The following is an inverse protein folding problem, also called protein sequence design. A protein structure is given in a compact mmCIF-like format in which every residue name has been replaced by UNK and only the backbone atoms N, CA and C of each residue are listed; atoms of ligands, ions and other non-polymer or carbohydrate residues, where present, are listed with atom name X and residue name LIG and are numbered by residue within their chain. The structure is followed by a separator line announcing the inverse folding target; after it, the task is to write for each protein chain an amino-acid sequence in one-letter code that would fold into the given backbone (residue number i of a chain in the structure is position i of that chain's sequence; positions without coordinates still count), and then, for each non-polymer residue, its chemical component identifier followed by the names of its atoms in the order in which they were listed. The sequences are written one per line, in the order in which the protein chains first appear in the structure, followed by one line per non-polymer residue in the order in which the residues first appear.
data_IF_856295103591
#
_entry.id   IF_856295103591
#
_cell.length_a   1.000
_cell.length_b   1.000
_cell.length_c   1.000
_cell.angle_alpha   90.00
_cell.angle_beta   90.00
_cell.angle_gamma   90.00
#
_symmetry.space_group_name_H-M   'P 1'
#
loop_
_entity.id
_entity.type
_entity.pdbx_description
1 polymer ?
#
# COMPACT_ATOMS: atom_id res chain seq x y z
N UNK A 1 -14.64 8.60 -11.57
CA UNK A 1 -14.15 7.59 -11.62
C UNK A 1 -14.64 6.72 -11.59
N UNK A 2 -14.53 4.94 -12.83
CA UNK A 2 -15.56 4.37 -12.60
C UNK A 2 -14.81 3.48 -11.20
N UNK A 3 -15.45 2.14 -11.23
CA UNK A 3 -14.74 0.75 -10.96
C UNK A 3 -14.13 0.06 -11.79
N UNK A 4 -14.63 0.13 -12.81
CA UNK A 4 -13.75 -0.67 -14.09
C UNK A 4 -12.30 0.16 -14.58
N UNK A 5 -12.38 1.31 -14.22
CA UNK A 5 -10.73 2.34 -14.85
C UNK A 5 -10.14 1.80 -13.41
N UNK A 6 -10.24 1.88 -12.44
CA UNK A 6 -9.54 1.28 -11.09
C UNK A 6 -8.58 -0.27 -11.38
N UNK A 7 -10.01 -0.85 -11.67
CA UNK A 7 -9.84 -2.60 -12.07
C UNK A 7 -8.49 -2.80 -12.90
N UNK A 8 -8.65 -2.01 -13.96
CA UNK A 8 -8.05 -1.87 -15.54
C UNK A 8 -6.34 -1.62 -14.80
N UNK A 9 -6.42 -0.51 -13.81
CA UNK A 9 -4.84 0.16 -13.76
C UNK A 9 -4.16 -0.95 -12.77
N UNK A 10 -5.23 -1.52 -11.49
CA UNK A 10 -4.23 -2.87 -11.09
C UNK A 10 -4.23 -4.05 -11.81
N UNK A 11 -4.82 -4.08 -12.98
CA UNK A 11 -4.32 -5.49 -13.86
C UNK A 11 -3.62 -5.11 -14.30
N UNK A 12 -3.00 -3.34 -15.01
CA UNK A 12 -2.14 -2.91 -15.71
C UNK A 12 -0.85 -3.23 -14.56
N UNK A 13 -0.82 -2.64 -13.55
CA UNK A 13 0.24 -3.11 -12.22
C UNK A 13 1.38 -4.65 -12.60
N UNK A 14 -0.22 -5.49 -12.40
CA UNK A 14 -0.07 -6.63 -12.44
C UNK A 14 0.89 -7.30 -13.85
N UNK A 15 0.57 -7.12 -15.08
CA UNK A 15 1.44 -7.33 -16.18
C UNK A 15 2.74 -6.67 -16.43
N UNK A 16 2.93 -5.39 -15.50
CA UNK A 16 4.49 -5.03 -15.76
C UNK A 16 5.56 -5.66 -15.38
N UNK A 17 7.13 -5.37 -15.43
CA UNK A 17 7.91 -6.07 -14.90
C UNK A 17 8.41 -4.72 -14.16
N UNK A 18 10.37 -5.89 -13.34
CA UNK A 18 10.92 -5.18 -13.32
C UNK A 18 12.19 -4.79 -14.15
N UNK A 19 12.24 -5.53 -14.88
CA UNK A 19 12.84 -5.62 -16.28
C UNK A 19 13.92 -6.26 -16.32
N UNK A 20 13.42 -7.49 -15.79
CA UNK A 20 14.40 -8.88 -15.41
C UNK A 20 12.96 -10.24 -14.86
N UNK A 21 12.63 -10.49 -16.00
CA UNK A 21 11.36 -11.51 -15.75
C UNK A 21 11.72 -12.84 -15.08
N UNK A 22 12.92 -13.59 -14.42
CA UNK A 22 12.96 -13.87 -13.30
C UNK A 22 13.46 -13.90 -12.26
N UNK A 23 13.49 -12.29 -11.96
CA UNK A 23 13.52 -11.28 -10.91
C UNK A 23 12.45 -11.25 -10.64
N UNK A 24 11.60 -10.89 -11.08
CA UNK A 24 9.52 -10.62 -11.23
C UNK A 24 8.99 -11.88 -10.13
N UNK A 25 9.43 -13.28 -11.40
CA UNK A 25 9.07 -13.84 -10.40
C UNK A 25 9.85 -14.67 -9.07
N UNK A 26 11.10 -14.31 -8.52
CA UNK A 26 11.14 -14.94 -7.45
C UNK A 26 10.56 -13.72 -6.52
N UNK A 27 10.19 -12.23 -6.98
CA UNK A 27 9.51 -11.37 -6.09
C UNK A 27 8.51 -11.69 -5.98
N UNK A 28 7.33 -12.05 -6.84
CA UNK A 28 6.11 -12.31 -6.63
C UNK A 28 5.92 -13.80 -5.89
N UNK A 29 6.91 -15.00 -6.04
CA UNK A 29 6.99 -15.69 -5.12
C UNK A 29 7.10 -15.56 -3.69
N UNK A 30 7.94 -14.78 -3.44
CA UNK A 30 8.68 -14.51 -2.36
C UNK A 30 7.43 -13.85 -1.46
N UNK A 31 7.08 -12.54 -2.11
CA UNK A 31 5.56 -12.14 -1.49
C UNK A 31 4.77 -12.40 -1.32
N UNK A 32 4.40 -13.57 -2.07
CA UNK A 32 3.09 -14.60 -2.03
C UNK A 32 3.13 -15.49 -0.92
N UNK A 33 4.80 -16.19 -0.92
CA UNK A 33 4.73 -16.65 0.51
C UNK A 33 5.17 -16.09 1.95
N UNK A 34 5.25 -15.15 1.62
CA UNK A 34 5.68 -14.39 3.36
C UNK A 34 4.23 -13.59 3.59
N UNK A 35 3.52 -13.90 2.59
CA UNK A 35 1.74 -13.12 3.14
C UNK A 35 1.02 -14.15 3.30
N UNK A 36 1.04 -15.17 2.98
CA UNK A 36 0.55 -16.65 3.30
C UNK A 36 -0.41 -16.59 2.46
N UNK A 37 -0.37 -16.14 0.89
CA UNK A 37 -1.63 -15.99 -0.01
C UNK A 37 -1.24 -16.51 -2.04
N UNK A 38 -1.95 -16.55 -2.72
CA UNK A 38 -1.19 -17.38 -3.70
C UNK A 38 -0.44 -15.72 -4.12
N UNK A 39 0.64 -15.65 -5.12
CA UNK A 39 1.37 -14.93 -5.42
C UNK A 39 0.58 -14.59 -6.87
N UNK A 40 1.28 -13.50 -6.89
CA UNK A 40 0.91 -12.64 -8.35
C UNK A 40 1.27 -13.66 -9.65
N UNK A 41 0.58 -13.84 -10.84
CA UNK A 41 1.06 -14.51 -11.92
C UNK A 41 2.31 -14.29 -12.16
N UNK A 42 2.91 -15.70 -12.71
CA UNK A 42 4.69 -15.74 -12.68
C UNK A 42 4.73 -16.03 -14.67
N UNK A 43 5.80 -15.43 -15.69
CA UNK A 43 5.57 -14.95 -16.64
C UNK A 43 6.73 -16.55 -16.92
N UNK A 44 7.80 -16.75 -16.19
CA UNK A 44 8.66 -17.57 -16.46
C UNK A 44 9.09 -18.52 -15.30
N UNK A 45 8.87 -19.55 -15.03
CA UNK A 45 9.37 -20.46 -13.95
C UNK A 45 11.02 -20.23 -13.41
N UNK A 46 10.67 -20.35 -12.07
CA UNK A 46 12.40 -19.87 -11.27
C UNK A 46 12.77 -21.75 -11.63
N UNK A 47 14.07 -21.36 -12.09
CA UNK A 47 15.17 -22.46 -12.06
C UNK A 47 15.56 -22.71 -11.27
N UNK A 48 16.50 -23.20 -10.81
CA UNK A 48 16.70 -24.48 -9.38
C UNK A 48 17.82 -23.54 -9.19
N UNK A 49 18.86 -22.95 -9.80
CA UNK A 49 19.99 -22.38 -9.57
C UNK A 49 20.18 -20.59 -8.95
N UNK A 50 19.66 -20.78 -7.79
CA UNK A 50 19.81 -19.39 -6.98
C UNK A 50 21.18 -18.51 -6.70
N UNK A 51 21.27 -17.30 -7.42
CA UNK A 51 22.28 -16.46 -7.43
C UNK A 51 22.61 -15.61 -5.96
N UNK A 52 23.44 -15.19 -5.82
CA UNK A 52 23.20 -13.90 -4.47
C UNK A 52 22.64 -12.84 -4.61
N UNK A 53 22.15 -12.28 -6.05
CA UNK A 53 21.36 -11.52 -6.18
C UNK A 53 20.59 -11.76 -5.51
N UNK A 54 19.85 -13.19 -6.23
CA UNK A 54 18.55 -13.42 -6.23
C UNK A 54 18.15 -13.76 -4.25
N UNK A 55 19.02 -13.83 -3.62
CA UNK A 55 19.12 -14.08 -2.46
C UNK A 55 18.99 -12.91 -1.60
N UNK A 56 19.77 -11.57 -2.18
CA UNK A 56 19.60 -10.36 -1.77
C UNK A 56 18.10 -9.98 -2.17
N UNK A 57 17.66 -9.65 -2.74
CA UNK A 57 16.00 -9.93 -3.76
C UNK A 57 15.50 -10.21 -2.41
N UNK A 58 15.52 -11.79 -2.40
CA UNK A 58 14.10 -12.21 -2.29
C UNK A 58 14.04 -12.02 -0.30
N UNK A 59 15.56 -12.20 0.70
CA UNK A 59 15.55 -11.50 2.07
C UNK A 59 14.71 -10.19 1.73
N UNK A 60 14.92 -8.90 0.61
CA UNK A 60 14.66 -7.97 0.74
C UNK A 60 13.54 -7.57 0.95
N UNK A 61 12.83 -8.61 -0.22
CA UNK A 61 11.13 -8.63 -0.71
C UNK A 61 10.62 -9.36 0.76
N UNK A 62 10.88 -10.15 1.23
CA UNK A 62 10.74 -11.02 2.11
C UNK A 62 10.29 -10.35 3.36
N UNK A 63 11.48 -9.42 3.91
CA UNK A 63 11.41 -8.15 5.06
C UNK A 63 10.54 -7.20 4.36
N UNK A 64 10.25 -7.01 3.39
CA UNK A 64 9.52 -5.58 2.92
C UNK A 64 7.83 -5.71 3.41
N UNK A 65 7.83 -7.33 2.66
CA UNK A 65 6.03 -7.88 2.81
C UNK A 65 5.66 -8.11 4.21
N UNK A 66 6.67 -8.41 4.66
CA UNK A 66 6.40 -8.71 6.58
C UNK A 66 6.14 -7.70 6.93
N UNK A 67 7.34 -6.71 7.54
CA UNK A 67 7.56 -5.37 8.16
C UNK A 67 8.51 -4.92 7.46
N UNK A 68 8.10 -3.62 6.72
CA UNK A 68 9.37 -2.79 6.06
C UNK A 68 10.05 -2.09 6.73
N UNK A 69 9.06 -1.68 8.18
CA UNK A 69 10.48 -0.71 9.16
C UNK A 69 11.56 -1.54 9.97
N UNK A 70 11.42 -3.36 10.19
CA UNK A 70 12.40 -3.70 10.33
C UNK A 70 13.92 -3.79 9.06
N UNK A 71 13.44 -3.54 8.18
CA UNK A 71 14.93 -3.53 7.34
C UNK A 71 15.84 -2.37 7.52
N UNK A 72 16.87 -2.75 7.84
CA UNK A 72 18.02 -2.45 8.49
C UNK A 72 18.89 -1.77 7.49
N UNK A 73 19.95 -1.00 7.59
CA UNK A 73 21.03 0.10 6.35
C UNK A 73 21.66 -1.43 5.77
N UNK A 74 22.30 -2.57 6.70
CA UNK A 74 22.85 -3.25 5.61
C UNK A 74 22.01 -4.34 4.45
N UNK A 75 20.95 -4.29 4.64
CA UNK A 75 19.64 -4.98 4.25
C UNK A 75 19.60 -4.21 2.61
N UNK A 76 19.66 -2.32 2.91
CA UNK A 76 19.20 -1.43 2.21
C UNK A 76 20.63 -0.98 0.92
N UNK A 77 21.67 -1.22 1.58
CA UNK A 77 23.12 -1.24 1.06
C UNK A 77 23.41 -1.96 0.31
N UNK A 78 23.47 -3.68 0.79
CA UNK A 78 23.31 -4.80 -0.44
C UNK A 78 22.22 -4.22 -1.55
N UNK A 79 20.69 -4.20 -1.53
CA UNK A 79 20.26 -4.24 -2.30
C UNK A 79 20.41 -3.21 -3.23
N UNK A 80 21.14 -1.51 -2.82
CA UNK A 80 21.27 -1.03 -3.77
C UNK A 80 22.79 -1.40 -4.49
N UNK A 81 23.64 -1.98 -4.03
CA UNK A 81 25.28 -2.35 -4.71
C UNK A 81 24.37 -3.50 -5.75
N UNK A 82 23.14 -4.19 -5.64
CA UNK A 82 22.64 -5.28 -6.16
C UNK A 82 22.40 -4.73 -7.17
N UNK A 83 21.36 -3.84 -7.31
CA UNK A 83 21.05 -3.22 -8.35
C UNK A 83 21.29 -2.34 -9.14
N UNK A 84 21.68 -1.43 -8.72
CA UNK A 84 22.31 0.35 -8.85
C UNK A 84 21.77 0.76 -9.23
N UNK A 85 21.30 1.02 -10.57
CA UNK A 85 19.89 2.06 -11.13
C UNK A 85 18.94 1.43 -11.23
N UNK A 86 18.65 0.01 -11.04
CA UNK A 86 17.30 -0.92 -11.11
C UNK A 86 16.68 -1.12 -9.91
N UNK A 87 17.75 -0.24 -8.43
CA UNK A 87 17.25 -0.35 -7.23
C UNK A 87 15.67 -0.16 -7.15
N UNK A 88 15.02 1.42 -7.63
CA UNK A 88 14.15 1.64 -7.39
C UNK A 88 12.82 1.27 -7.81
N UNK A 89 13.18 0.96 -9.51
CA UNK A 89 11.83 -0.10 -10.16
C UNK A 89 11.77 -1.14 -9.08
N UNK A 90 12.38 -2.02 -8.93
CA UNK A 90 12.61 -3.51 -8.24
C UNK A 90 12.17 -3.32 -7.16
N UNK A 91 12.09 -1.95 -6.71
CA UNK A 91 11.46 -1.65 -5.15
C UNK A 91 9.54 -1.51 -5.44
N UNK A 92 9.18 -1.14 -6.73
CA UNK A 92 7.94 -0.76 -6.70
C UNK A 92 7.37 -2.17 -7.25
N UNK A 93 8.01 -3.07 -8.10
CA UNK A 93 7.38 -4.59 -8.31
C UNK A 93 7.27 -5.03 -7.36
N UNK A 94 8.21 -4.79 -6.21
CA UNK A 94 8.13 -5.66 -5.05
C UNK A 94 6.88 -5.12 -4.40
N UNK A 95 6.46 -3.62 -3.97
CA UNK A 95 5.20 -3.51 -3.99
C UNK A 95 4.33 -3.96 -4.25
N UNK A 96 4.48 -3.68 -5.68
CA UNK A 96 2.58 -4.19 -6.76
C UNK A 96 2.75 -6.09 -6.18
N UNK A 97 4.17 -6.93 -6.23
CA UNK A 97 3.80 -8.27 -5.61
C UNK A 97 3.57 -8.65 -4.09
N UNK A 98 3.78 -7.31 -3.44
CA UNK A 98 3.31 -7.57 -1.71
C UNK A 98 1.66 -6.92 -1.55
N UNK A 99 1.26 -5.52 -2.30
CA UNK A 99 0.16 -4.77 -2.01
C UNK A 99 -1.00 -5.73 -2.89
N UNK A 100 -1.04 -5.67 -4.25
CA UNK A 100 -2.00 -6.19 -4.81
C UNK A 100 -2.76 -7.64 -4.64
N UNK A 101 -2.23 -8.52 -3.99
CA UNK A 101 -2.62 -9.94 -3.47
C UNK A 101 -3.43 -9.55 -2.18
N UNK A 102 -3.05 -8.58 -1.55
CA UNK A 102 -3.71 -8.11 -0.02
C UNK A 102 -5.18 -7.42 -0.38
N UNK A 103 -4.79 -6.80 -1.64
CA UNK A 103 -6.35 -5.85 -2.33
C UNK A 103 -7.22 -7.05 -2.29
N UNK A 104 -6.57 -7.92 -3.58
CA UNK A 104 -7.33 -9.40 -4.06
C UNK A 104 -8.20 -9.67 -2.74
N UNK A 105 -7.55 -10.51 -1.70
CA UNK A 105 -8.06 -11.19 -0.25
C UNK A 105 -8.99 -9.92 0.15
N UNK A 106 -8.80 -9.10 0.64
CA UNK A 106 -9.35 -8.21 1.36
C UNK A 106 -10.90 -7.42 0.35
N UNK A 107 -10.88 -7.88 -0.98
CA UNK A 107 -11.81 -7.56 -2.04
C UNK A 107 -12.92 -8.62 -1.64
N UNK A 108 -11.99 -9.93 -1.72
CA UNK A 108 -12.86 -11.01 -1.53
C UNK A 108 -13.74 -11.60 -0.14
N UNK A 109 -13.07 -10.89 0.94
CA UNK A 109 -13.53 -11.24 2.02
C UNK A 109 -14.57 -9.98 2.75
N UNK A 110 -14.79 -9.40 1.92
CA UNK A 110 -15.89 -7.83 1.79
C UNK A 110 -16.92 -8.54 0.66
N UNK A 111 -16.62 -9.15 -0.33
CA UNK A 111 -17.42 -9.46 -0.86
C UNK A 111 -17.81 -9.21 -2.07
N UNK A 112 -16.45 -8.10 -2.42
CA UNK A 112 -16.76 -7.48 -4.06
C UNK A 112 -15.92 -8.06 -5.29
N UNK A 113 -15.57 -9.48 -4.96
CA UNK A 113 -15.22 -9.67 -5.81
C UNK A 113 -13.47 -9.82 -5.75
N UNK A 114 -13.20 -10.37 -6.91
CA UNK A 114 -11.83 -10.14 -7.45
C UNK A 114 -11.15 -9.17 -8.72
N UNK A 115 -10.59 -7.71 -7.83
CA UNK A 115 -10.49 -7.15 -8.78
C UNK A 115 -9.60 -7.67 -10.01
N UNK A 116 -9.67 -7.59 -11.10
CA UNK A 116 -8.86 -8.67 -12.16
C UNK A 116 -8.11 -9.47 -12.67
N UNK A 117 -9.61 -10.44 -12.00
CA UNK A 117 -9.45 -12.14 -12.30
C UNK A 117 -9.15 -12.54 -13.98
N UNK A 118 -7.97 -12.15 -14.08
CA UNK A 118 -7.98 -13.02 -15.60
C UNK A 118 -6.67 -14.08 -15.52
N UNK A 119 -7.66 -14.96 -16.41
CA UNK A 119 -7.42 -16.43 -16.97
C UNK A 119 -6.13 -16.00 -17.77
N UNK A 120 -5.71 -15.27 -18.12
CA UNK A 120 -4.39 -14.39 -19.27
C UNK A 120 -3.83 -13.31 -18.52
N UNK A 121 -2.64 -13.20 -18.28
CA UNK A 121 -1.70 -11.58 -18.42
C UNK A 121 -1.21 -11.64 -19.09
N UNK A 122 -1.81 -9.75 -20.09
CA UNK A 122 -0.96 -9.48 -20.72
C UNK A 122 0.17 -8.54 -20.75
N UNK A 123 1.44 -9.60 -20.88
CA UNK A 123 2.91 -8.53 -20.24
C UNK A 123 3.38 -7.40 -20.98
N UNK A 124 3.56 -6.64 -19.98
CA UNK A 124 3.72 -5.24 -20.15
C UNK A 124 5.57 -5.10 -19.91
N UNK A 125 6.33 -5.12 -20.89
CA UNK A 125 7.53 -5.09 -20.17
C UNK A 125 8.45 -3.41 -20.89
N UNK A 126 7.64 -2.52 -21.62
CA UNK A 126 7.81 -1.46 -21.61
C UNK A 126 7.72 -0.32 -21.15
N UNK A 127 6.47 -0.67 -20.28
CA UNK A 127 6.00 0.71 -19.45
C UNK A 127 6.85 0.76 -18.12
N UNK A 128 6.78 1.73 -16.73
CA UNK A 128 7.14 2.00 -16.53
C UNK A 128 6.72 1.60 -15.20
N UNK A 129 6.79 0.26 -14.24
CA UNK A 129 5.75 -0.02 -12.54
C UNK A 129 5.73 1.18 -11.46
N UNK A 130 6.81 1.72 -11.92
CA UNK A 130 7.13 3.06 -11.06
C UNK A 130 6.20 4.38 -11.53
N UNK A 131 5.74 4.97 -13.01
CA UNK A 131 5.35 5.75 -12.80
C UNK A 131 3.60 5.48 -13.13
N UNK A 132 3.18 3.83 -13.51
CA UNK A 132 2.01 3.54 -13.56
C UNK A 132 1.15 3.78 -12.20
N UNK A 133 2.24 3.10 -10.96
CA UNK A 133 1.91 3.01 -9.83
C UNK A 133 2.00 4.20 -9.24
N UNK A 134 2.67 5.44 -9.23
CA UNK A 134 2.94 6.43 -8.46
C UNK A 134 2.07 8.29 -9.07
N UNK A 135 2.40 8.07 -10.49
CA UNK A 135 1.62 8.66 -11.51
C UNK A 135 0.53 8.77 -11.96
N UNK A 136 0.12 7.30 -12.05
CA UNK A 136 -1.97 6.46 -12.36
C UNK A 136 -2.45 6.06 -11.31
N UNK A 137 -1.70 4.74 -10.90
CA UNK A 137 -2.84 4.04 -9.47
C UNK A 137 -3.15 5.10 -8.34
N UNK A 138 -2.19 5.45 -7.89
CA UNK A 138 -1.67 6.52 -6.84
C UNK A 138 -2.76 7.82 -6.59
N UNK A 139 -2.56 8.47 -7.12
CA UNK A 139 -3.06 9.59 -7.95
C UNK A 139 -5.02 9.04 -7.85
N UNK A 140 -5.01 8.58 -8.62
CA UNK A 140 -6.48 7.94 -9.26
C UNK A 140 -6.98 7.48 -7.77
N UNK A 141 -6.29 6.97 -7.10
CA UNK A 141 -7.42 6.46 -5.90
C UNK A 141 -7.10 7.45 -4.93
N UNK A 142 -6.61 8.47 -5.30
CA UNK A 142 -6.06 9.79 -4.47
C UNK A 142 -7.78 11.14 -4.82
N UNK A 143 -8.20 10.92 -5.60
CA UNK A 143 -9.30 11.55 -6.03
C UNK A 143 -10.34 10.98 -6.00
N UNK A 144 -10.87 10.05 -5.31
CA UNK A 144 -11.84 8.91 -4.64
C UNK A 144 -12.96 10.31 -3.53
N UNK A 145 -14.06 10.14 -3.48
CA UNK A 145 -14.72 10.95 -2.21
C UNK A 145 -15.89 9.76 -1.86
N UNK A 146 -16.29 8.58 -2.08
CA UNK A 146 -17.09 7.88 -1.26
C UNK A 146 -16.86 7.75 0.00
N UNK A 147 -15.55 7.62 0.53
CA UNK A 147 -15.57 8.21 2.25
C UNK A 147 -15.09 9.43 2.36
N UNK A 148 -15.66 9.72 3.83
CA UNK A 148 -15.79 11.26 4.30
C UNK A 148 -14.13 11.17 4.81
N UNK A 149 -13.29 12.56 4.45
CA UNK A 149 -12.29 12.77 4.56
C UNK A 149 -11.53 12.33 6.04
N UNK A 150 -12.31 12.54 6.95
CA UNK A 150 -11.66 12.19 8.18
C UNK A 150 -11.33 10.45 8.63
N UNK A 151 -12.27 9.63 7.82
CA UNK A 151 -12.52 8.49 8.12
C UNK A 151 -10.95 8.00 6.79
N UNK A 152 -10.68 8.59 5.84
CA UNK A 152 -9.62 8.74 4.89
C UNK A 152 -8.24 8.61 5.80
N UNK A 153 -8.16 9.99 6.14
CA UNK A 153 -7.20 10.51 7.25
C UNK A 153 -6.89 9.38 8.27
N UNK A 154 -7.36 8.61 8.67
CA UNK A 154 -7.40 8.25 10.18
C UNK A 154 -7.00 6.71 9.46
N UNK A 155 -7.26 5.89 8.35
CA UNK A 155 -6.72 4.70 8.01
C UNK A 155 -5.52 4.92 7.29
N UNK A 156 -5.37 6.48 6.69
CA UNK A 156 -4.03 6.63 6.08
C UNK A 156 -2.71 6.87 7.72
N UNK A 157 -2.92 7.41 8.50
CA UNK A 157 -2.16 7.35 10.02
C UNK A 157 -2.34 6.19 10.29
N UNK A 158 -2.84 5.25 10.56
CA UNK A 158 -2.83 3.77 10.98
C UNK A 158 -1.83 3.29 10.17
N UNK A 159 -1.97 3.47 8.64
CA UNK A 159 -1.05 2.74 7.73
C UNK A 159 0.52 3.44 8.17
N UNK A 160 0.58 4.80 8.36
CA UNK A 160 1.77 5.31 8.34
C UNK A 160 2.47 4.74 9.87
N UNK A 161 1.48 4.73 10.83
CA UNK A 161 1.91 4.18 11.92
C UNK A 161 2.89 2.99 11.79
N UNK A 162 2.11 1.77 11.34
CA UNK A 162 2.58 0.74 11.15
C UNK A 162 4.04 0.57 10.45
N UNK A 163 3.55 0.99 9.45
CA UNK A 163 5.18 0.79 8.33
C UNK A 163 5.91 1.53 8.97
N UNK A 164 6.02 2.65 9.73
CA UNK A 164 7.16 3.93 10.84
C UNK A 164 7.12 4.99 9.82
N UNK A 165 6.94 5.15 8.53
CA UNK A 165 6.82 5.99 7.79
C UNK A 165 7.02 7.93 8.64
N UNK A 166 8.28 8.38 8.75
CA UNK A 166 8.01 9.32 9.10
C UNK A 166 7.61 10.44 8.23
N UNK A 167 7.66 10.75 6.84
CA UNK A 167 7.45 11.53 5.99
C UNK A 167 5.81 11.26 6.79
N UNK A 168 4.88 10.79 6.38
CA UNK A 168 3.91 10.60 6.79
C UNK A 168 3.31 10.78 8.06
N UNK A 169 3.93 10.46 8.86
CA UNK A 169 3.23 10.91 10.12
C UNK A 169 3.68 12.32 10.46
N UNK A 170 4.05 12.92 9.60
CA UNK A 170 4.79 14.44 10.27
C UNK A 170 3.45 15.40 9.17
N UNK A 171 2.75 14.83 8.55
CA UNK A 171 1.70 15.62 7.39
C UNK A 171 0.30 15.20 8.17
N UNK A 172 -0.75 16.20 7.79
CA UNK A 172 -2.08 16.32 7.95
C UNK A 172 -2.63 16.34 6.91
N UNK A 173 -3.55 15.78 6.60
CA UNK A 173 -4.60 15.99 4.94
C UNK A 173 -5.71 17.33 5.15
N UNK A 174 -5.66 18.34 4.62
CA UNK A 174 -5.89 19.31 5.27
C UNK A 174 -7.85 19.63 5.38
N UNK A 175 -8.56 18.82 4.50
CA UNK A 175 -9.92 18.70 4.56
C UNK A 175 -10.46 17.50 5.31
N UNK A 176 -9.28 17.08 5.77
CA UNK A 176 -9.97 16.12 7.01
C UNK A 176 -9.74 17.15 8.34
N UNK A 177 -8.64 17.98 8.54
CA UNK A 177 -8.59 18.83 9.39
C UNK A 177 -10.24 19.93 9.38
N UNK A 178 -10.41 20.42 8.12
CA UNK A 178 -11.63 21.10 7.97
C UNK A 178 -12.95 20.71 8.08
N UNK A 179 -12.93 19.14 8.18
CA UNK A 179 -14.05 18.07 8.53
C UNK A 179 -13.89 17.72 10.19
N UNK A 180 -13.20 18.47 10.98
CA UNK A 180 -13.24 18.16 12.06
C UNK A 180 -12.18 17.15 12.90
N UNK A 181 -11.65 16.55 11.89
CA UNK A 181 -9.99 15.80 11.76
C UNK A 181 -9.26 16.65 13.03
N UNK A 182 -8.55 16.11 14.23
CA UNK A 182 -7.66 17.03 14.90
C UNK A 182 -6.54 16.05 15.41
N UNK A 183 -5.66 16.48 16.16
CA UNK A 183 -4.76 15.73 16.86
C UNK A 183 -5.29 15.02 18.12
N UNK A 184 -6.32 15.30 19.01
CA UNK A 184 -6.70 14.93 19.93
C UNK A 184 -7.88 13.40 19.44
N UNK A 185 -8.42 13.53 18.11
CA UNK A 185 -9.03 12.76 17.54
C UNK A 185 -7.88 11.51 17.13
N UNK A 186 -6.89 11.89 16.19
CA UNK A 186 -5.80 10.91 15.70
C UNK A 186 -4.58 10.13 17.09
N UNK A 187 -4.50 11.37 17.90
CA UNK A 187 -3.78 10.36 19.28
C UNK A 187 -4.53 8.85 19.94
N UNK A 188 -6.14 8.83 19.46
CA UNK A 188 -6.51 7.93 19.60
C UNK A 188 -6.58 6.53 19.23
N UNK A 189 -6.14 6.48 17.45
CA UNK A 189 -5.68 5.58 16.64
C UNK A 189 -4.86 4.07 16.75
N UNK A 190 -3.86 4.63 17.85
CA UNK A 190 -3.24 3.31 17.98
C UNK A 190 -3.94 2.22 19.41
N UNK A 191 -5.06 3.53 20.04
CA UNK A 191 -5.66 2.18 20.82
C UNK A 191 -7.43 2.84 20.80
N UNK A 192 -7.90 2.03 19.28
CA UNK A 192 -8.55 2.39 18.74
C UNK A 192 -10.30 1.49 19.47
N UNK A 193 -9.47 0.64 19.67
CA UNK A 193 -10.34 -0.30 20.29
C UNK A 193 -11.45 0.24 21.57
N UNK A 194 -10.68 0.69 22.62
CA UNK A 194 -11.32 1.78 23.62
C UNK A 194 -11.70 3.06 23.54
N UNK A 195 -10.74 4.11 21.92
CA UNK A 195 -11.05 4.95 22.22
C UNK A 195 -12.33 5.92 22.45
N UNK A 196 -13.13 6.89 22.94
CA UNK A 196 -14.28 7.21 23.00
C UNK A 196 -14.50 7.98 22.20
N UNK A 197 -13.59 8.59 21.25
CA UNK A 197 -13.44 9.52 20.31
C UNK A 197 -13.87 9.32 18.57
N UNK A 198 -13.24 7.88 18.80
CA UNK A 198 -14.27 7.26 17.52
C UNK A 198 -15.22 6.71 17.62
N UNK A 199 -15.37 6.28 16.27
CA UNK A 199 -16.99 6.08 15.90
C UNK A 199 -17.14 4.45 15.58
N UNK A 200 -17.80 3.57 15.68
CA UNK A 200 -17.96 2.44 15.51
C UNK A 200 -17.74 2.46 13.87
N UNK A 201 -17.73 2.82 13.08
CA UNK A 201 -17.14 3.04 11.49
C UNK A 201 -15.57 3.66 11.77
N UNK A 202 -15.13 4.50 12.11
CA UNK A 202 -13.75 4.31 12.44
C UNK A 202 -13.18 3.07 13.10
N UNK A 203 -13.59 2.26 13.93
CA UNK A 203 -13.19 1.06 14.86
C UNK A 203 -13.05 -0.12 13.64
N UNK A 204 -14.22 -0.06 13.13
CA UNK A 204 -14.27 -0.91 11.89
C UNK A 204 -13.38 -1.21 10.75
N UNK A 205 -13.03 0.56 9.90
CA UNK A 205 -11.99 0.46 9.00
C UNK A 205 -10.50 0.48 9.72
N UNK A 206 -10.14 1.04 11.30
CA UNK A 206 -8.64 0.24 11.82
C UNK A 206 -8.47 -1.14 11.51
N UNK A 207 -9.63 -2.10 12.40
CA UNK A 207 -9.36 -3.67 12.45
C UNK A 207 -9.07 -3.68 11.11
N UNK A 208 -10.08 -3.31 10.29
CA UNK A 208 -9.60 -4.04 8.41
C UNK A 208 -7.87 -3.62 7.50
N UNK A 209 -7.89 -2.11 8.30
CA UNK A 209 -6.73 -1.84 7.97
C UNK A 209 -5.13 -2.49 8.49
N UNK A 210 -5.61 -3.26 10.15
CA UNK A 210 -4.61 -4.19 10.71
C UNK A 210 -5.16 -5.43 10.00
N UNK A 211 -5.77 -6.08 9.68
CA UNK A 211 -5.84 -7.37 9.40
C UNK A 211 -5.34 -7.60 7.88
N UNK A 212 -5.77 -6.16 7.12
CA UNK A 212 -5.33 -6.09 5.58
C UNK A 212 -3.83 -5.92 5.63
N UNK A 213 -2.72 -5.46 6.50
CA UNK A 213 -1.55 -4.79 6.70
C UNK A 213 -1.19 -6.33 7.16
N UNK A 214 -1.06 -6.87 8.33
CA UNK A 214 -0.67 -7.57 9.01
C UNK A 214 -0.94 -9.20 9.20
N UNK A 215 -2.42 -9.30 8.74
CA UNK A 215 -2.88 -11.04 8.24
C UNK A 215 -4.20 -10.93 7.28
N UNK A 216 -3.20 -10.80 6.19
CA UNK A 216 -4.09 -10.54 4.97
C UNK A 216 -4.72 -11.96 4.40
N UNK A 217 -4.05 -12.85 4.62
CA UNK A 217 -3.95 -14.35 4.60
C UNK A 217 -5.25 -14.55 5.42
N UNK A 218 -5.53 -14.22 6.81
CA UNK A 218 -6.73 -14.43 8.10
C UNK A 218 -7.59 -13.24 8.42
N UNK A 219 -8.34 -12.22 7.26
CA UNK A 219 -8.97 -11.04 7.58
C UNK A 219 -10.58 -11.90 7.72
N UNK A 220 -11.08 -11.80 9.07
CA UNK A 220 -11.32 -12.76 10.33
C UNK A 220 -13.03 -12.32 9.43
N UNK A 221 -14.07 -13.30 9.39
CA UNK A 221 -15.22 -12.67 9.39
C UNK A 221 -16.10 -11.80 9.72
N UNK A 222 -16.04 -11.54 11.23
CA UNK A 222 -16.39 -10.22 11.74
C UNK A 222 -15.44 -9.26 11.51
N UNK A 223 -14.34 -9.07 10.94
CA UNK A 223 -13.70 -7.67 9.77
C UNK A 223 -14.35 -7.20 9.03
N UNK A 224 -14.74 -7.85 8.33
CA UNK A 224 -15.65 -8.15 7.15
C UNK A 224 -16.75 -8.09 7.28
N UNK A 225 -17.71 -8.57 8.28
CA UNK A 225 -19.11 -8.02 8.49
C UNK A 225 -18.92 -6.66 9.33
N UNK A 226 -18.17 -6.05 10.29
CA UNK A 226 -17.70 -4.54 10.63
C UNK A 226 -18.01 -3.53 9.50
N UNK A 227 -16.96 -3.81 8.43
CA UNK A 227 -17.00 -2.99 7.16
C UNK A 227 -18.26 -3.11 6.97
N UNK A 228 -18.65 -4.15 6.22
CA UNK A 228 -20.22 -3.85 5.56
C UNK A 228 -21.45 -3.79 6.08
N UNK A 229 -21.31 -3.54 7.67
CA UNK A 229 -22.30 -2.83 8.33
C UNK A 229 -22.01 -1.11 8.02
N UNK A 230 -20.77 -0.91 8.46
CA UNK A 230 -20.74 0.85 8.52
C UNK A 230 -20.52 1.65 6.96
N UNK A 231 -19.76 0.81 6.38
CA UNK A 231 -19.59 1.13 4.68
C UNK A 231 -20.60 0.78 3.45
N UNK A 232 -20.60 1.67 2.40
CA UNK A 232 -21.31 1.11 1.02
C UNK A 232 -20.36 -0.22 0.54
N UNK A 233 -20.87 -0.75 -0.52
CA UNK A 233 -19.59 -1.35 -1.79
C UNK A 233 -18.75 -0.40 -2.33
N UNK A 234 -18.94 0.82 -2.20
CA UNK A 234 -18.59 1.91 -2.95
C UNK A 234 -17.36 2.67 -2.20
N UNK A 235 -17.95 2.78 -0.63
CA UNK A 235 -17.26 3.10 0.14
C UNK A 235 -15.61 1.75 0.92
N UNK A 236 -16.09 0.54 0.98
CA UNK A 236 -15.37 -0.81 1.17
C UNK A 236 -14.70 -0.84 0.37
N UNK A 237 -14.95 -0.60 -1.46
CA UNK A 237 -13.65 -0.36 -2.28
C UNK A 237 -12.82 0.77 -2.14
N UNK A 238 -13.24 1.97 -2.00
CA UNK A 238 -12.16 3.02 -2.02
C UNK A 238 -11.69 2.78 -0.62
N UNK A 239 -11.93 2.33 0.58
CA UNK A 239 -10.65 1.90 1.77
C UNK A 239 -10.09 1.19 1.08
N UNK A 240 -10.32 -0.04 0.83
CA UNK A 240 -9.20 -1.20 0.28
C UNK A 240 -8.43 -0.34 -0.52
N UNK A 241 -8.41 0.23 -1.25
CA UNK A 241 -8.05 1.22 -2.67
C UNK A 241 -6.62 1.83 -1.58
N UNK A 242 -7.61 2.79 -0.68
CA UNK A 242 -6.87 4.05 0.12
C UNK A 242 -6.00 3.13 1.00
N UNK A 243 -5.80 2.03 2.01
CA UNK A 243 -4.85 1.06 2.23
C UNK A 243 -3.60 1.28 1.49
N UNK A 244 -4.04 0.58 0.22
CA UNK A 244 -2.54 0.45 -0.95
C UNK A 244 -2.64 1.51 -1.16
N UNK A 245 -2.75 2.63 -1.49
CA UNK A 245 -2.27 4.16 -1.91
C UNK A 245 -1.56 4.80 -1.11
N UNK A 246 -1.96 4.12 0.21
CA UNK A 246 -1.57 4.73 1.57
C UNK A 246 -0.17 4.25 1.51
N UNK A 247 -0.10 2.66 1.06
CA UNK A 247 1.10 1.94 2.06
C UNK A 247 1.96 2.17 0.31
N UNK A 248 1.60 3.16 -0.59
CA UNK A 248 3.10 3.22 -1.24
C UNK A 248 4.19 4.02 -0.29
N UNK A 249 4.03 4.53 0.82
CA UNK A 249 4.86 5.08 1.79
C UNK A 249 5.91 3.72 2.24
N UNK A 250 5.76 2.30 1.98
CA UNK A 250 6.84 1.13 1.94
C UNK A 250 7.58 1.35 1.39
N UNK A 251 7.44 1.85 0.68
CA UNK A 251 8.78 2.12 -0.74
C UNK A 251 9.83 3.23 -0.09
N UNK A 252 9.25 4.55 -0.17
CA UNK A 252 10.21 5.33 0.76
C UNK A 252 10.94 4.96 2.16
N UNK A 253 10.49 4.31 3.04
CA UNK A 253 10.78 3.81 4.12
C UNK A 253 11.71 2.96 3.84
N UNK A 254 11.33 1.53 3.06
CA UNK A 254 12.11 0.36 2.23
C UNK A 254 13.65 1.31 1.97
N UNK A 255 13.89 2.82 1.47
CA UNK A 255 15.05 3.24 0.89
C UNK A 255 15.45 4.07 2.14
N UNK A 256 14.66 4.24 3.12
CA UNK A 256 15.03 5.20 4.02
C UNK A 256 14.74 6.62 3.51
N UNK A 257 14.21 7.05 2.59
CA UNK A 257 13.64 8.14 2.12
C UNK A 257 12.13 8.56 2.60
N UNK A 258 12.31 8.27 4.02
CA UNK A 258 10.95 8.79 4.13
C UNK A 258 10.97 9.94 5.70
N UNK A 259 11.88 10.80 5.39
CA UNK A 259 12.49 11.63 6.18
C UNK A 259 11.40 12.88 6.85
N UNK A 260 11.12 13.34 7.85
CA UNK A 260 9.84 14.16 7.75
C UNK A 260 10.14 15.37 7.45
N UNK A 261 8.70 15.90 6.72
CA UNK A 261 8.38 17.42 6.56
C UNK A 261 9.42 18.67 7.69
N UNK A 262 8.85 18.44 8.83
CA UNK A 262 8.82 19.32 9.81
C UNK A 262 9.94 17.88 11.02
N UNK A 263 10.49 19.28 11.64
CA UNK A 263 11.19 18.59 12.45
C UNK A 263 10.18 18.59 14.02
N UNK A 264 9.30 19.04 14.47
CA UNK A 264 8.17 19.08 15.19
C UNK A 264 7.10 19.57 15.00
N UNK A 265 5.66 18.47 15.50
CA UNK A 265 4.40 19.01 15.41
C UNK A 265 4.13 18.59 13.93
N UNK A 266 2.91 19.14 12.81
CA UNK A 266 2.61 18.19 11.65
C UNK A 266 2.71 19.68 10.43
N UNK A 267 2.72 19.28 9.30
CA UNK A 267 2.37 20.28 8.09
C UNK A 267 1.10 20.05 7.66
N UNK A 268 0.60 20.64 7.21
CA UNK A 268 -0.89 20.49 6.06
C UNK A 268 -0.32 20.96 4.94
N UNK A 269 -1.17 19.45 3.98
CA UNK A 269 -0.90 19.22 2.92
C UNK A 269 -2.59 18.97 2.17
N UNK A 270 -2.61 19.29 0.64
CA UNK A 270 -3.99 18.97 0.00
C UNK A 270 -3.96 17.99 -0.54
N UNK A 271 -4.84 17.21 -1.33
CA UNK A 271 -4.20 16.28 -2.27
C UNK A 271 -5.06 17.84 -3.70
N UNK A 272 -4.45 17.62 -4.88
CA UNK A 272 -4.57 18.13 -6.13
C UNK A 272 -5.76 17.83 -6.88
N UNK A 273 -6.14 18.93 -8.01
CA UNK A 273 -7.28 18.10 -8.95
C UNK A 273 -6.49 16.67 -9.63
N UNK A 274 -5.16 16.77 -9.79
CA UNK A 274 -4.21 15.99 -10.81
C UNK A 274 -4.37 14.59 -9.48
N UNK A 275 -4.77 15.06 -7.75
CA UNK A 275 -4.41 13.45 -7.15
C UNK A 275 -2.96 13.76 -6.66
N UNK A 276 -2.23 14.47 -6.78
CA UNK A 276 -1.35 14.31 -6.23
C UNK A 276 -0.76 15.19 -4.62
N UNK A 277 -0.25 15.24 -3.88
CA UNK A 277 0.08 15.87 -2.55
C UNK A 277 0.74 17.28 -3.19
N UNK A 278 0.13 18.60 -2.65
CA UNK A 278 0.44 19.93 -2.48
C UNK A 278 0.76 20.00 -1.19
N UNK A 279 2.01 20.50 -0.87
CA UNK A 279 2.49 21.29 0.33
C UNK A 279 2.50 22.46 0.39
N UNK A 280 2.61 23.35 1.54
CA UNK A 280 2.50 24.31 1.46
C UNK A 280 3.82 24.65 1.09
N UNK A 281 4.66 26.39 0.84
CA UNK A 281 5.74 26.30 0.64
C UNK A 281 6.52 26.52 1.67
N UNK A 282 7.58 25.81 2.14
CA UNK A 282 8.20 25.46 3.35
C UNK A 282 9.55 27.45 3.41
N UNK A 283 8.70 27.61 4.14
CA UNK A 283 9.39 29.46 4.87
C UNK A 283 10.86 29.37 5.00
#
# INVERSE_FOLDING_TARGET
MGADELTDRIAGLVAMSSGDSRRDTLIRLTCGRALSLPPLPVEVDVVDDTTEADRVVAAFAEQFAIDVSGLGDNQRKRMLETLSDKAFRTVAAIFIADFVPRVWAGCEALGLGRPADYSVVEWDHESDPVDALLNGFAPAVARLGALDPVTTEIVRLRGATQHNCRLCKSLREGNALDSGGSEELYEQIERYESAEGLSDAHKAALRYVDALIWSPARIEAEVAAGVRRHFSEQQAWELTLDVMRNATNKIAVSLAADAPRVADGTERYLIGADGQPVYADIA
#
